data_IF_058800824702
#
_entry.id   IF_058800824702
#
_cell.length_a   1.000
_cell.length_b   1.000
_cell.length_c   1.000
_cell.angle_alpha   90.00
_cell.angle_beta   90.00
_cell.angle_gamma   90.00
#
_symmetry.space_group_name_H-M   'P 1'
#
loop_
_entity.id
_entity.type
_entity.pdbx_description
1 polymer ?
#
# COMPACT_ATOMS: atom_id res chain seq x y z
N UNK A 1 -28.10 10.19 10.00
CA UNK A 1 -27.95 10.97 8.78
C UNK A 1 -26.98 11.85 9.05
N UNK A 2 -25.35 11.77 9.04
CA UNK A 2 -24.43 12.64 9.40
C UNK A 2 -24.65 13.71 8.53
N UNK A 3 -24.34 14.57 8.57
CA UNK A 3 -24.42 16.26 7.78
C UNK A 3 -23.27 15.92 6.61
N UNK A 4 -23.32 16.47 5.20
CA UNK A 4 -22.29 16.77 4.36
C UNK A 4 -21.19 17.61 4.94
N UNK A 5 -20.86 18.38 6.38
CA UNK A 5 -20.34 18.86 6.54
C UNK A 5 -19.53 18.00 7.92
N UNK A 6 -20.36 16.90 8.58
CA UNK A 6 -19.88 16.37 9.34
C UNK A 6 -18.71 15.07 8.67
N UNK A 7 -19.40 14.84 6.90
CA UNK A 7 -18.46 13.72 6.37
C UNK A 7 -17.60 14.14 5.77
N UNK A 8 -17.20 15.79 5.42
CA UNK A 8 -16.08 16.32 4.76
C UNK A 8 -15.03 16.37 6.14
N UNK A 9 -15.72 16.75 7.06
CA UNK A 9 -14.50 17.07 8.20
C UNK A 9 -13.58 15.85 8.76
N UNK A 10 -14.37 14.57 8.63
CA UNK A 10 -14.17 13.07 9.07
C UNK A 10 -12.77 12.74 7.66
N UNK A 11 -13.29 13.32 6.12
CA UNK A 11 -12.38 13.24 5.63
C UNK A 11 -11.22 13.67 5.28
N UNK A 12 -11.27 15.20 5.74
CA UNK A 12 -9.95 15.52 5.76
C UNK A 12 -9.15 15.10 7.17
N UNK A 13 -10.03 14.84 8.39
CA UNK A 13 -9.13 14.24 9.25
C UNK A 13 -8.53 12.52 9.06
N UNK A 14 -9.02 11.98 7.61
CA UNK A 14 -8.96 10.60 7.55
C UNK A 14 -7.84 10.78 6.33
N UNK A 15 -7.37 11.87 5.85
CA UNK A 15 -5.68 12.21 5.27
C UNK A 15 -4.79 11.69 6.27
N UNK A 16 -5.08 11.96 7.11
CA UNK A 16 -3.73 11.92 8.31
C UNK A 16 -3.31 10.57 8.10
N UNK A 17 -4.46 9.50 8.69
CA UNK A 17 -4.40 7.97 8.47
C UNK A 17 -3.66 7.03 7.18
N UNK A 18 -4.05 7.62 6.18
CA UNK A 18 -3.47 7.43 4.97
C UNK A 18 -2.28 6.77 4.58
N UNK A 19 -1.63 5.25 4.50
CA UNK A 19 -0.46 4.69 4.57
C UNK A 19 0.14 5.55 3.21
N UNK A 20 1.79 6.01 3.28
CA UNK A 20 2.31 6.76 2.61
C UNK A 20 2.15 6.06 1.32
N UNK A 21 2.41 7.04 -0.27
CA UNK A 21 2.98 6.32 -0.73
C UNK A 21 3.42 5.27 -1.44
N UNK A 22 3.02 4.09 -1.96
CA UNK A 22 4.51 2.74 -1.40
C UNK A 22 5.43 3.23 -2.71
N UNK A 23 4.74 3.68 -4.28
CA UNK A 23 5.66 3.54 -5.55
C UNK A 23 6.02 5.55 -5.91
N UNK A 24 5.19 5.93 -5.40
CA UNK A 24 5.73 7.38 -5.79
C UNK A 24 6.43 8.53 -4.06
N UNK A 25 7.06 9.04 -4.43
CA UNK A 25 7.80 10.04 -2.85
C UNK A 25 7.43 11.62 -3.71
N UNK A 26 7.18 12.45 -2.81
CA UNK A 26 6.99 14.29 -3.38
C UNK A 26 8.51 14.73 -2.94
N UNK A 27 9.50 15.18 -3.41
CA UNK A 27 10.39 15.98 -3.64
C UNK A 27 10.30 17.73 -4.00
N UNK A 28 10.71 17.97 -2.66
CA UNK A 28 10.60 19.66 -2.81
C UNK A 28 12.05 20.55 -3.37
N UNK A 29 11.83 20.89 -4.84
CA UNK A 29 13.08 21.00 -5.45
C UNK A 29 13.43 22.73 -4.65
N UNK A 30 14.60 23.07 -5.26
CA UNK A 30 15.05 24.48 -4.20
C UNK A 30 14.20 25.89 -4.91
N UNK A 31 13.42 25.61 -5.76
CA UNK A 31 12.32 26.58 -6.27
C UNK A 31 11.00 26.65 -5.54
N UNK A 32 10.89 25.78 -4.25
CA UNK A 32 9.89 25.41 -3.65
C UNK A 32 8.80 24.47 -4.73
N UNK A 33 8.86 23.97 -5.71
CA UNK A 33 7.87 23.30 -6.17
C UNK A 33 7.94 21.79 -6.17
N UNK A 34 7.01 21.04 -5.66
CA UNK A 34 6.91 19.34 -5.43
C UNK A 34 6.88 18.84 -7.10
N UNK A 35 7.78 18.08 -7.23
CA UNK A 35 7.83 16.74 -7.85
C UNK A 35 7.52 15.45 -7.17
N UNK A 36 6.77 14.92 -8.37
CA UNK A 36 6.73 13.65 -7.82
C UNK A 36 7.77 12.91 -8.51
N UNK A 37 8.50 11.76 -8.30
CA UNK A 37 9.26 11.35 -8.35
C UNK A 37 9.19 9.50 -7.92
N UNK A 38 9.51 8.69 -8.97
CA UNK A 38 9.37 6.85 -8.15
C UNK A 38 10.41 6.99 -6.85
N UNK A 39 10.08 6.09 -6.00
CA UNK A 39 10.67 5.79 -4.68
C UNK A 39 12.30 4.92 -5.01
N UNK A 40 13.29 5.61 -4.56
CA UNK A 40 14.18 4.51 -4.76
C UNK A 40 14.09 3.46 -3.66
N UNK A 41 14.61 1.56 -4.34
CA UNK A 41 14.36 0.80 -2.88
C UNK A 41 15.05 1.33 -1.44
N UNK A 42 15.34 0.80 -0.75
CA UNK A 42 16.11 0.91 0.31
C UNK A 42 17.17 0.30 0.19
N UNK A 43 18.48 0.67 0.95
CA UNK A 43 19.79 0.12 0.52
C UNK A 43 19.96 -0.76 1.03
N UNK A 44 20.91 -1.38 0.39
CA UNK A 44 21.54 -3.11 0.48
C UNK A 44 20.63 -4.54 0.38
N UNK A 45 19.33 -3.77 -0.37
CA UNK A 45 18.98 -5.15 -1.47
C UNK A 45 19.18 -5.77 -2.46
N UNK A 46 19.24 -7.60 -2.81
CA UNK A 46 19.78 -8.00 -3.96
C UNK A 46 18.76 -7.26 -5.35
N UNK A 47 19.52 -6.95 -6.04
CA UNK A 47 19.24 -6.71 -7.41
C UNK A 47 17.55 -7.38 -7.51
N UNK A 48 17.10 -8.38 -7.00
CA UNK A 48 16.31 -9.29 -7.28
C UNK A 48 15.08 -9.10 -6.03
N UNK A 49 14.76 -8.78 -4.94
CA UNK A 49 14.57 -8.26 -3.70
C UNK A 49 14.04 -6.80 -4.18
N UNK A 50 14.96 -6.05 -4.94
CA UNK A 50 14.84 -4.58 -5.03
C UNK A 50 13.60 -4.65 -6.69
N UNK A 51 13.59 -5.45 -6.93
CA UNK A 51 12.77 -5.73 -8.93
C UNK A 51 11.29 -6.49 -7.63
N UNK A 52 11.62 -7.14 -6.84
CA UNK A 52 9.75 -7.44 -6.05
C UNK A 52 9.78 -6.31 -5.70
N UNK A 53 10.30 -5.70 -4.60
CA UNK A 53 9.45 -4.42 -3.83
C UNK A 53 8.97 -3.37 -5.12
N UNK A 54 9.37 -2.90 -5.84
CA UNK A 54 9.44 -2.28 -7.35
C UNK A 54 8.17 -2.78 -8.04
N UNK A 55 8.45 -3.73 -7.83
CA UNK A 55 6.68 -4.29 -8.76
C UNK A 55 5.12 -4.76 -8.10
N UNK A 56 6.29 -4.70 -6.56
CA UNK A 56 4.50 -5.06 -5.23
C UNK A 56 4.33 -3.68 -5.41
N UNK A 57 5.06 -2.46 -4.98
CA UNK A 57 4.97 -1.32 -4.81
C UNK A 57 4.01 -0.65 -5.86
N UNK A 58 4.36 -0.82 -7.43
CA UNK A 58 4.03 -0.57 -8.48
C UNK A 58 2.12 -0.83 -8.39
N UNK A 59 1.91 -2.21 -8.03
CA UNK A 59 0.71 -2.51 -7.87
C UNK A 59 -0.03 -2.48 -7.08
N UNK A 60 0.44 -1.77 -5.69
CA UNK A 60 -0.32 -1.27 -4.43
C UNK A 60 -0.52 0.03 -4.61
N UNK A 61 0.51 0.80 -5.37
CA UNK A 61 -0.27 2.43 -6.26
C UNK A 61 -0.71 2.11 -6.87
N UNK A 62 -1.53 1.08 -7.53
CA UNK A 62 -2.26 1.54 -9.15
C UNK A 62 -3.90 0.55 -8.28
N UNK A 63 -3.56 -0.15 -7.46
CA UNK A 63 -4.99 -0.89 -6.28
C UNK A 63 -5.23 0.09 -5.86
N UNK A 64 -4.51 0.93 -4.91
CA UNK A 64 -5.11 1.74 -4.23
C UNK A 64 -5.51 3.51 -4.49
N UNK A 65 -4.43 3.99 -5.44
CA UNK A 65 -3.78 5.24 -5.44
C UNK A 65 -4.01 6.03 -6.38
N UNK A 66 -4.23 4.73 -8.10
CA UNK A 66 -3.84 5.01 -9.19
C UNK A 66 -4.68 6.64 -9.30
N UNK A 67 -5.57 7.26 -8.93
CA UNK A 67 -6.44 8.19 -9.60
C UNK A 67 -6.74 9.09 -8.13
N UNK A 68 -7.05 10.14 -8.67
CA UNK A 68 -7.41 11.68 -7.71
C UNK A 68 -8.34 12.47 -8.23
N UNK A 69 -9.16 11.91 -6.67
CA UNK A 69 -10.83 12.65 -6.92
C UNK A 69 -11.47 13.28 -5.35
N UNK A 70 -11.85 14.90 -5.58
CA UNK A 70 -11.86 15.69 -4.70
C UNK A 70 -10.90 15.47 -3.76
N UNK A 71 -9.84 15.76 -4.43
CA UNK A 71 -8.39 15.43 -3.16
C UNK A 71 -7.72 14.09 -2.11
N UNK A 72 -8.69 13.01 -2.71
CA UNK A 72 -8.58 11.73 -2.29
C UNK A 72 -7.75 10.96 -3.86
N UNK A 73 -6.91 9.75 -2.85
CA UNK A 73 -6.72 9.10 -3.97
C UNK A 73 -6.83 7.40 -3.90
N UNK A 74 -7.76 7.48 -5.19
CA UNK A 74 -8.34 6.24 -5.25
C UNK A 74 -7.77 5.41 -6.11
N UNK A 75 -7.72 3.49 -6.09
CA UNK A 75 -7.46 3.31 -6.91
C UNK A 75 -8.54 1.82 -7.98
N UNK A 76 -7.76 0.90 -8.35
CA UNK A 76 -9.07 -0.09 -9.22
C UNK A 76 -9.79 -0.36 -7.38
N UNK A 77 -9.55 -0.85 -6.50
CA UNK A 77 -9.71 -1.02 -5.12
C UNK A 77 -10.92 -0.56 -5.04
N UNK A 78 -12.02 0.60 -5.08
CA UNK A 78 -12.61 2.04 -4.95
C UNK A 78 -13.51 1.27 -5.94
N UNK A 79 -12.87 1.01 -7.38
CA UNK A 79 -14.28 0.83 -8.32
C UNK A 79 -14.85 -0.42 -8.15
N UNK A 80 -14.21 -1.39 -7.47
CA UNK A 80 -14.43 -2.96 -7.71
C UNK A 80 -15.33 -2.77 -6.51
N UNK A 81 -15.10 -2.26 -4.96
CA UNK A 81 -15.91 -2.13 -4.08
C UNK A 81 -17.15 -1.60 -4.27
N UNK A 82 -17.51 -0.80 -5.52
CA UNK A 82 -18.75 -0.05 -5.83
C UNK A 82 -20.12 -0.85 -5.38
N UNK A 83 -19.51 -2.50 -6.36
CA UNK A 83 -20.36 -3.84 -5.81
C UNK A 83 -20.38 -4.08 -4.61
N UNK A 84 -21.60 -3.83 -3.53
CA UNK A 84 -21.32 -4.82 -2.25
C UNK A 84 -21.28 -6.37 -2.43
N UNK A 85 -20.29 -6.94 -2.06
CA UNK A 85 -20.20 -8.84 -1.37
C UNK A 85 -19.57 -9.45 -2.81
N UNK A 86 -19.66 -8.66 -4.10
CA UNK A 86 -19.00 -9.23 -5.50
C UNK A 86 -17.68 -7.95 -5.51
N UNK A 87 -17.93 -7.00 -4.95
CA UNK A 87 -16.38 -6.08 -5.11
C UNK A 87 -15.39 -6.55 -4.02
N UNK A 88 -16.01 -6.72 -2.26
CA UNK A 88 -14.69 -7.48 -1.41
C UNK A 88 -13.91 -8.54 -1.82
N UNK A 89 -14.88 -9.67 -2.78
CA UNK A 89 -14.20 -10.56 -3.37
C UNK A 89 -13.42 -10.20 -4.21
N UNK A 90 -13.44 -9.98 -4.93
CA UNK A 90 -12.58 -9.24 -6.08
C UNK A 90 -11.64 -8.91 -5.31
N UNK A 91 -11.53 -7.69 -4.33
CA UNK A 91 -10.34 -6.84 -4.25
C UNK A 91 -9.87 -7.97 -3.27
N UNK A 92 -10.36 -8.77 -2.34
CA UNK A 92 -9.61 -9.50 -1.62
C UNK A 92 -8.53 -10.63 -2.56
N UNK A 93 -9.16 -11.11 -3.64
CA UNK A 93 -8.76 -11.50 -4.69
C UNK A 93 -7.50 -11.23 -5.29
N UNK A 94 -7.43 -10.10 -5.76
CA UNK A 94 -6.51 -8.89 -6.46
C UNK A 94 -5.77 -8.73 -5.24
N UNK A 95 -5.59 -8.36 -4.19
CA UNK A 95 -4.25 -8.15 -3.06
C UNK A 95 -3.74 -9.33 -3.22
N UNK A 96 -4.45 -10.27 -2.78
CA UNK A 96 -4.12 -11.84 -2.70
C UNK A 96 -2.90 -12.47 -3.92
N UNK A 97 -3.28 -12.04 -4.79
CA UNK A 97 -3.01 -12.62 -6.12
C UNK A 97 -1.90 -11.40 -6.44
N UNK A 98 -1.82 -10.24 -6.67
CA UNK A 98 -0.86 -8.87 -7.14
C UNK A 98 0.14 -8.85 -5.76
N UNK A 99 -0.41 -8.72 -4.78
CA UNK A 99 0.55 -8.25 -3.38
C UNK A 99 1.52 -9.45 -2.58
N UNK A 100 0.31 -10.14 -1.83
CA UNK A 100 0.49 -10.91 -1.01
C UNK A 100 1.64 -12.45 -1.34
N UNK A 101 0.74 -12.92 -2.52
CA UNK A 101 1.37 -14.00 -2.88
C UNK A 101 2.83 -13.68 -3.93
N UNK A 102 3.14 -13.00 -4.54
CA UNK A 102 4.10 -12.54 -5.15
C UNK A 102 5.08 -12.28 -3.46
N UNK A 103 5.13 -11.31 -2.82
CA UNK A 103 5.75 -10.91 -1.62
C UNK A 103 5.80 -12.25 -0.89
N UNK A 104 5.22 -13.25 -0.17
CA UNK A 104 5.80 -14.02 0.41
C UNK A 104 6.44 -15.21 -0.21
N UNK A 105 6.26 -15.53 -1.54
CA UNK A 105 7.14 -16.06 -2.74
C UNK A 105 8.39 -15.59 -2.30
N UNK A 106 8.18 -14.65 -2.68
CA UNK A 106 9.35 -13.45 -3.21
C UNK A 106 10.38 -13.28 -2.75
N UNK A 107 10.45 -13.12 -1.19
CA UNK A 107 10.97 -12.27 -0.29
C UNK A 107 11.20 -13.26 1.14
N UNK A 108 10.71 -14.82 0.68
CA UNK A 108 10.82 -15.68 2.14
C UNK A 108 10.18 -14.74 3.21
N UNK A 109 9.35 -14.63 3.11
CA UNK A 109 8.78 -13.32 4.22
C UNK A 109 8.31 -14.73 5.54
N UNK A 110 8.93 -14.16 7.09
CA UNK A 110 8.72 -15.07 8.13
C UNK A 110 7.11 -15.01 8.20
N UNK A 111 6.37 -16.30 8.65
CA UNK A 111 5.13 -16.27 9.23
C UNK A 111 4.25 -15.36 9.33
N UNK A 112 4.98 -15.08 10.34
CA UNK A 112 4.01 -13.63 11.27
C UNK A 112 3.83 -12.68 10.32
N UNK A 113 5.06 -11.93 9.72
CA UNK A 113 4.67 -10.93 8.34
C UNK A 113 3.38 -11.45 6.96
N UNK A 114 3.30 -12.64 6.45
CA UNK A 114 3.00 -13.11 6.40
C UNK A 114 1.11 -12.91 6.58
N UNK A 115 0.84 -13.01 7.99
CA UNK A 115 -0.52 -12.87 9.21
C UNK A 115 -0.66 -11.50 8.84
N UNK A 116 0.15 -10.71 9.43
CA UNK A 116 -0.21 -9.26 9.60
C UNK A 116 -0.58 -8.92 8.11
N UNK A 117 -0.27 -9.11 6.75
CA UNK A 117 -0.89 -9.07 5.27
C UNK A 117 -1.90 -9.83 5.17
N UNK A 118 -2.60 -10.95 5.64
CA UNK A 118 -3.84 -11.29 5.33
C UNK A 118 -4.34 -10.20 6.54
N UNK A 119 -4.04 -10.09 7.67
CA UNK A 119 -5.29 -9.16 8.35
C UNK A 119 -5.53 -7.58 8.05
N UNK A 120 -4.40 -7.18 7.19
CA UNK A 120 -5.02 -6.40 6.38
C UNK A 120 -5.90 -6.37 5.33
N UNK A 121 -6.08 -7.56 4.86
CA UNK A 121 -6.86 -7.72 3.83
C UNK A 121 -8.48 -7.96 4.29
N UNK A 122 -7.97 -8.44 5.58
CA UNK A 122 -9.36 -8.88 6.64
C UNK A 122 -10.34 -8.12 7.08
N UNK A 123 -8.82 -7.10 7.55
CA UNK A 123 -9.95 -5.56 7.97
C UNK A 123 -10.29 -4.72 6.84
N UNK A 124 -9.65 -4.97 5.54
CA UNK A 124 -10.51 -4.23 4.33
C UNK A 124 -11.61 -4.92 3.90
N UNK A 125 -12.00 -6.42 3.99
CA UNK A 125 -12.96 -6.68 3.85
C UNK A 125 -14.26 -6.89 4.66
N UNK A 126 -13.68 -7.00 5.86
CA UNK A 126 -14.74 -7.00 7.02
C UNK A 126 -15.29 -5.95 7.44
N UNK A 127 -14.71 -4.24 6.80
CA UNK A 127 -15.01 -3.07 6.90
C UNK A 127 -16.43 -2.62 5.80
N UNK A 128 -15.93 -3.54 4.75
CA UNK A 128 -17.63 -3.84 3.64
C UNK A 128 -18.56 -4.15 4.14
N UNK A 129 -18.87 -4.77 5.37
CA UNK A 129 -20.04 -5.22 5.78
C UNK A 129 -20.70 -4.38 6.85
N UNK A 130 -20.43 -2.75 6.78
CA UNK A 130 -20.82 -2.08 7.70
C UNK A 130 -21.27 -1.14 6.60
N UNK A 131 -23.29 -0.88 5.97
CA UNK A 131 -23.25 0.32 5.86
C UNK A 131 -22.84 1.64 5.97
N UNK A 132 -22.55 2.40 5.13
CA UNK A 132 -22.31 3.45 5.47
C UNK A 132 -20.85 4.22 5.85
N UNK A 133 -20.87 3.16 7.33
CA UNK A 133 -19.16 3.82 7.73
C UNK A 133 -18.37 3.03 6.24
N UNK A 134 -18.50 2.06 6.15
CA UNK A 134 -17.48 0.90 5.93
C UNK A 134 -16.85 1.65 4.32
N UNK A 135 -17.47 2.46 3.19
CA UNK A 135 -16.54 2.72 2.03
C UNK A 135 -16.06 3.86 2.44
N UNK A 136 -15.92 4.61 3.31
CA UNK A 136 -15.27 5.36 4.04
C UNK A 136 -14.39 4.67 4.57
N UNK A 137 -14.38 4.09 5.21
CA UNK A 137 -12.97 3.31 6.42
C UNK A 137 -12.40 2.19 5.29
N UNK A 138 -12.60 1.95 3.96
CA UNK A 138 -12.66 1.12 3.41
C UNK A 138 -11.26 2.00 2.15
N UNK A 139 -11.53 3.50 1.90
CA UNK A 139 -10.93 4.05 1.02
C UNK A 139 -9.84 4.43 1.82
N UNK A 140 -9.79 4.82 3.15
CA UNK A 140 -8.83 5.16 3.91
C UNK A 140 -7.98 3.96 4.58
N UNK A 141 -7.90 2.97 4.51
CA UNK A 141 -7.23 1.89 4.85
C UNK A 141 -6.49 1.23 4.17
N UNK A 142 -6.03 1.56 2.60
CA UNK A 142 -5.44 1.11 1.77
C UNK A 142 -4.83 -0.13 2.03
N UNK A 143 -4.97 -1.37 1.91
CA UNK A 143 -4.75 -2.77 2.38
C UNK A 143 -3.38 -2.93 1.61
N UNK A 144 -3.82 -2.50 0.27
CA UNK A 144 -2.56 -3.37 -0.57
C UNK A 144 -1.41 -2.17 -0.46
N UNK A 145 -1.63 -0.84 0.15
CA UNK A 145 -0.21 -0.16 0.13
C UNK A 145 0.15 -0.54 1.95
N UNK A 146 -0.58 -0.62 2.88
CA UNK A 146 -0.01 -0.96 3.88
C UNK A 146 1.06 -2.56 3.63
N UNK A 147 0.60 -3.35 3.00
CA UNK A 147 0.91 -4.57 2.68
C UNK A 147 2.46 -4.54 1.93
N UNK A 148 2.78 -3.59 0.99
CA UNK A 148 3.74 -2.96 0.54
C UNK A 148 4.63 -1.97 1.43
N UNK A 149 4.02 -1.55 1.98
CA UNK A 149 5.10 -0.76 3.17
C UNK A 149 5.24 -1.74 4.42
N UNK A 150 4.83 -2.92 4.68
CA UNK A 150 5.20 -4.15 5.87
C UNK A 150 6.63 -4.68 5.07
N UNK A 151 6.08 -5.18 3.44
CA UNK A 151 7.57 -5.53 2.57
C UNK A 151 8.36 -4.79 2.70
N UNK A 152 8.57 -3.19 2.55
CA UNK A 152 9.76 -2.74 2.27
C UNK A 152 10.28 -2.60 3.91
N UNK A 153 9.60 -2.34 4.77
CA UNK A 153 9.93 -2.43 6.39
C UNK A 153 11.33 -3.48 6.26
N UNK A 154 10.85 -4.76 6.34
CA UNK A 154 11.37 -6.25 6.13
C UNK A 154 12.38 -6.08 5.32
N UNK A 155 12.37 -5.33 4.05
CA UNK A 155 13.46 -5.71 3.31
C UNK A 155 14.59 -4.93 3.93
N UNK A 156 14.32 -3.79 4.34
CA UNK A 156 15.38 -2.39 5.06
C UNK A 156 16.25 -3.09 5.86
N UNK A 157 15.49 -3.78 6.99
CA UNK A 157 16.01 -4.47 7.65
C UNK A 157 16.83 -5.71 7.22
N UNK A 158 16.88 -6.78 6.22
CA UNK A 158 17.68 -7.48 5.52
C UNK A 158 18.36 -6.91 4.73
N UNK A 159 18.19 -5.47 4.19
CA UNK A 159 19.35 -4.83 3.54
C UNK A 159 20.59 -4.35 4.08
N UNK A 160 20.07 -4.19 5.82
CA UNK A 160 21.25 -3.93 6.96
C UNK A 160 21.99 -4.76 7.14
N UNK A 161 21.66 -5.81 7.04
CA UNK A 161 22.23 -7.29 7.62
C UNK A 161 23.19 -7.81 6.14
N UNK A 162 22.60 -7.56 5.23
CA UNK A 162 23.12 -7.77 3.29
C UNK A 162 24.69 -7.05 3.71
N UNK A 163 24.42 -5.58 4.16
CA UNK A 163 25.49 -4.43 3.73
C UNK A 163 26.25 -5.17 5.30
N UNK A 164 25.75 -5.33 6.35
CA UNK A 164 26.82 -5.78 7.43
C UNK A 164 27.63 -7.18 7.14
N UNK A 165 27.16 -8.16 6.15
CA UNK A 165 27.44 -9.13 5.81
C UNK A 165 28.71 -8.81 4.81
N UNK A 166 28.43 -8.26 4.03
CA UNK A 166 29.47 -7.61 2.74
C UNK A 166 29.13 -8.37 1.52
N UNK A 167 27.89 -8.52 1.61
CA UNK A 167 27.39 -9.13 0.54
C UNK A 167 27.81 -8.07 -1.26
N UNK A 168 28.23 -8.54 -2.34
CA UNK A 168 28.46 -7.95 -3.23
C UNK A 168 26.90 -7.50 -3.87
N UNK A 169 27.04 -6.58 -5.08
CA UNK A 169 25.91 -6.13 -6.03
C UNK A 169 24.89 -5.84 -5.04
N UNK A 170 24.75 -5.09 -4.38
CA UNK A 170 23.85 -4.70 -3.25
C UNK A 170 23.14 -2.89 -3.96
N UNK A 171 22.04 -2.56 -3.65
CA UNK A 171 21.63 -1.55 -3.50
C UNK A 171 22.08 -0.24 -3.08
N UNK A 172 22.63 1.07 -3.53
CA UNK A 172 22.92 1.58 -2.82
C UNK A 172 22.48 2.67 -1.73
#
# INVERSE_FOLDING_TARGET
IATNAAKRLVMQHARVYEPEDPFYEFWTEPNGKQKRRKRPPPPGLTKQEAQLLRKISRRAHYLDKGFELCGFRFGWTAIIGLIPGAGDIADALLNYSLVLRPAAKGANLPPWIVTKMWVNNGVSAGVGLVPIAGDMILAIYKANSRNAKLLEEYLRVLGEEHIAAGLPNLTP
#
